data_IF_540915679872
#
_entry.id   IF_540915679872
#
_cell.length_a   1.000
_cell.length_b   1.000
_cell.length_c   1.000
_cell.angle_alpha   90.00
_cell.angle_beta   90.00
_cell.angle_gamma   90.00
#
_symmetry.space_group_name_H-M   'P 1'
#
loop_
_entity.id
_entity.type
_entity.pdbx_description
1 polymer ?
#
# COMPACT_ATOMS: atom_id res chain seq x y z
N UNK A 1 5.76 -50.93 26.90
CA UNK A 1 4.69 -49.64 27.19
C UNK A 1 5.03 -48.23 26.43
N UNK A 2 5.92 -48.00 26.79
CA UNK A 2 6.81 -46.48 26.01
C UNK A 2 6.77 -46.55 23.89
N UNK A 3 6.94 -47.79 23.81
CA UNK A 3 7.56 -48.03 22.36
C UNK A 3 6.38 -48.09 21.81
N UNK A 4 5.06 -48.69 22.35
CA UNK A 4 3.47 -49.11 21.49
C UNK A 4 2.80 -47.58 21.68
N UNK A 5 3.11 -46.73 22.96
CA UNK A 5 2.73 -45.52 22.65
C UNK A 5 3.29 -44.24 22.08
N UNK A 6 4.42 -44.43 21.50
CA UNK A 6 4.83 -43.93 20.25
C UNK A 6 4.40 -43.93 19.00
N UNK A 7 4.11 -45.49 19.05
CA UNK A 7 3.60 -46.03 17.61
C UNK A 7 2.43 -45.80 17.22
N UNK A 8 1.44 -45.56 18.23
CA UNK A 8 -0.01 -45.17 18.23
C UNK A 8 0.06 -43.62 17.80
N UNK A 9 0.58 -42.89 19.23
CA UNK A 9 0.84 -41.05 18.57
C UNK A 9 1.20 -40.83 17.20
N UNK A 10 1.81 -41.93 16.80
CA UNK A 10 2.81 -41.18 15.22
C UNK A 10 1.33 -41.56 14.40
N UNK A 11 0.54 -42.91 14.67
CA UNK A 11 -0.64 -43.23 13.56
C UNK A 11 -1.45 -42.21 13.82
N UNK A 12 -1.76 -42.17 15.00
CA UNK A 12 -2.67 -40.63 15.24
C UNK A 12 -2.67 -39.56 14.51
N UNK A 13 -1.30 -39.24 14.30
CA UNK A 13 -1.09 -37.67 13.96
C UNK A 13 -1.10 -38.32 12.42
N UNK A 14 -0.88 -39.10 11.71
CA UNK A 14 -0.69 -39.47 10.53
C UNK A 14 -1.99 -40.01 9.94
N UNK A 15 -3.04 -40.29 10.96
CA UNK A 15 -4.64 -40.32 10.18
C UNK A 15 -5.07 -39.12 10.74
N UNK A 16 -5.06 -38.12 11.47
CA UNK A 16 -5.18 -36.47 11.75
C UNK A 16 -4.82 -35.76 10.76
N UNK A 17 -3.20 -35.95 9.68
CA UNK A 17 -2.95 -34.97 8.69
C UNK A 17 -3.47 -35.60 7.43
N UNK A 18 -3.89 -36.99 7.55
CA UNK A 18 -4.75 -37.44 6.01
C UNK A 18 -6.35 -36.54 6.45
N UNK A 19 -6.89 -36.60 7.43
CA UNK A 19 -8.57 -36.37 7.30
C UNK A 19 -8.72 -34.62 7.21
N UNK A 20 -7.25 -33.70 7.17
CA UNK A 20 -7.25 -32.26 7.13
C UNK A 20 -6.97 -31.98 5.73
N UNK A 21 -7.48 -32.89 4.81
CA UNK A 21 -6.43 -32.47 2.90
C UNK A 21 -7.74 -31.98 2.10
N UNK A 22 -9.00 -32.81 2.66
CA UNK A 22 -9.95 -32.16 1.49
C UNK A 22 -10.39 -30.85 1.95
N UNK A 23 -9.75 -30.24 0.63
CA UNK A 23 -10.18 -28.98 -0.01
C UNK A 23 -10.94 -29.71 -0.72
N UNK A 24 -12.26 -28.99 -0.44
CA UNK A 24 -13.68 -29.37 -1.43
C UNK A 24 -13.19 -27.74 -2.13
N UNK A 25 -12.44 -28.21 -3.46
CA UNK A 25 -12.13 -26.93 -4.16
C UNK A 25 -13.80 -26.75 -4.77
N UNK A 26 -14.14 -26.01 -4.21
CA UNK A 26 -15.24 -24.47 -4.96
C UNK A 26 -14.35 -24.76 -6.21
N UNK A 27 -14.80 -25.08 -7.48
CA UNK A 27 -14.24 -24.59 -8.50
C UNK A 27 -14.88 -22.85 -8.88
N UNK A 28 -14.09 -22.06 -8.63
CA UNK A 28 -14.22 -20.40 -8.86
C UNK A 28 -13.57 -20.55 -10.19
N UNK A 29 -14.95 -20.12 -10.97
CA UNK A 29 -14.09 -19.63 -12.48
C UNK A 29 -13.33 -17.86 -12.10
N UNK A 30 -12.26 -18.15 -13.01
CA UNK A 30 -11.67 -17.25 -12.79
C UNK A 30 -11.12 -16.60 -14.19
N UNK A 31 -11.50 -14.89 -14.06
CA UNK A 31 -11.35 -14.33 -15.22
C UNK A 31 -10.50 -14.09 -16.52
N UNK A 32 -9.22 -15.17 -16.46
CA UNK A 32 -8.15 -15.36 -16.99
C UNK A 32 -8.85 -16.79 -17.83
N UNK A 33 -9.93 -17.84 -17.16
CA UNK A 33 -10.21 -19.03 -18.23
C UNK A 33 -11.15 -18.15 -19.21
N UNK A 34 -11.68 -17.29 -19.26
CA UNK A 34 -12.89 -16.56 -20.13
C UNK A 34 -12.13 -16.04 -21.50
N UNK A 35 -12.81 -16.62 -22.22
CA UNK A 35 -11.91 -16.24 -24.01
C UNK A 35 -12.37 -14.98 -24.37
N UNK A 36 -11.57 -13.87 -24.34
CA UNK A 36 -11.29 -12.64 -25.07
C UNK A 36 -11.86 -12.21 -26.56
N UNK A 37 -13.00 -12.34 -26.76
CA UNK A 37 -13.55 -12.17 -28.19
C UNK A 37 -12.24 -11.70 -29.03
N UNK A 38 -11.53 -11.07 -28.37
CA UNK A 38 -10.24 -9.64 -30.06
C UNK A 38 -9.55 -10.67 -30.02
N UNK A 39 -9.16 -11.42 -29.25
CA UNK A 39 -8.31 -12.92 -29.24
C UNK A 39 -8.75 -13.90 -30.31
N UNK A 40 -10.31 -13.88 -30.47
CA UNK A 40 -10.44 -14.82 -31.60
C UNK A 40 -10.96 -14.13 -32.93
N UNK A 41 -11.46 -12.67 -33.09
CA UNK A 41 -11.49 -11.96 -34.19
C UNK A 41 -11.24 -10.93 -34.12
N UNK A 42 -10.87 -9.57 -34.86
CA UNK A 42 -11.25 -8.44 -34.58
C UNK A 42 -12.12 -7.72 -34.15
N UNK A 43 -13.29 -8.32 -35.32
CA UNK A 43 -14.89 -7.86 -34.97
C UNK A 43 -15.61 -8.36 -33.90
N UNK A 44 -15.12 -9.37 -33.34
CA UNK A 44 -15.55 -9.85 -32.68
C UNK A 44 -15.84 -9.40 -31.35
N UNK A 45 -16.96 -9.68 -30.36
CA UNK A 45 -17.36 -8.71 -29.26
C UNK A 45 -18.17 -9.67 -28.41
N UNK A 46 -18.98 -10.69 -28.95
CA UNK A 46 -19.18 -11.66 -27.76
C UNK A 46 -18.51 -12.82 -27.33
N UNK A 47 -18.17 -13.25 -26.18
CA UNK A 47 -17.82 -14.22 -25.51
C UNK A 47 -19.04 -15.36 -24.86
N UNK A 48 -18.93 -16.51 -25.77
CA UNK A 48 -20.16 -17.42 -25.29
C UNK A 48 -19.32 -18.40 -25.46
N UNK A 49 -18.60 -19.19 -24.67
CA UNK A 49 -17.83 -20.20 -24.84
C UNK A 49 -18.22 -21.53 -24.06
N UNK A 50 -19.84 -21.44 -23.38
CA UNK A 50 -20.65 -22.07 -23.20
C UNK A 50 -21.85 -22.38 -24.09
N UNK A 51 -21.64 -21.79 -25.29
CA UNK A 51 -22.88 -22.40 -26.23
C UNK A 51 -24.31 -21.48 -25.66
N UNK A 52 -24.20 -20.66 -25.10
CA UNK A 52 -25.42 -20.08 -24.16
C UNK A 52 -26.44 -19.14 -24.90
N UNK A 53 -26.08 -19.12 -26.08
CA UNK A 53 -26.72 -18.04 -27.13
C UNK A 53 -26.64 -18.63 -28.39
N UNK A 54 -28.14 -18.56 -29.25
CA UNK A 54 -27.86 -18.62 -30.52
C UNK A 54 -26.88 -17.98 -31.29
N UNK A 55 -26.55 -18.84 -32.49
CA UNK A 55 -25.47 -18.57 -33.17
C UNK A 55 -25.74 -17.22 -34.30
N UNK A 56 -27.64 -16.88 -34.39
CA UNK A 56 -28.13 -15.85 -35.34
C UNK A 56 -28.20 -14.74 -34.15
N UNK A 57 -28.41 -14.72 -32.71
CA UNK A 57 -28.29 -13.51 -31.51
C UNK A 57 -26.73 -13.38 -31.69
N UNK A 58 -25.89 -14.04 -31.46
CA UNK A 58 -24.89 -14.17 -31.43
C UNK A 58 -23.63 -12.92 -32.53
N UNK A 59 -24.23 -13.40 -33.96
CA UNK A 59 -23.65 -12.67 -34.98
C UNK A 59 -24.57 -10.94 -34.87
N UNK A 60 -25.81 -10.96 -35.00
CA UNK A 60 -26.44 -9.72 -34.70
C UNK A 60 -25.73 -8.72 -33.23
N UNK A 61 -25.24 -9.39 -32.69
CA UNK A 61 -24.42 -8.50 -31.56
C UNK A 61 -23.60 -8.01 -31.60
N UNK A 62 -22.50 -9.12 -32.23
CA UNK A 62 -21.31 -8.79 -32.66
C UNK A 62 -21.22 -7.48 -34.02
N UNK A 63 -22.28 -7.93 -35.36
CA UNK A 63 -22.48 -6.86 -35.78
C UNK A 63 -22.92 -5.18 -35.44
N UNK A 64 -23.54 -5.23 -34.77
CA UNK A 64 -24.64 -3.87 -33.94
C UNK A 64 -23.23 -3.21 -33.13
N UNK A 65 -22.32 -4.32 -32.10
CA UNK A 65 -21.23 -3.63 -31.58
C UNK A 65 -20.20 -3.18 -32.45
N UNK A 66 -19.67 -3.90 -33.57
CA UNK A 66 -19.36 -3.32 -34.14
C UNK A 66 -19.30 -2.23 -35.29
N UNK A 67 -20.77 -2.16 -35.57
CA UNK A 67 -21.39 -0.30 -35.84
C UNK A 67 -21.17 0.51 -34.92
N UNK A 68 -21.38 0.13 -33.41
CA UNK A 68 -21.51 1.09 -32.39
C UNK A 68 -19.68 1.89 -32.27
N UNK A 69 -18.92 0.68 -32.36
CA UNK A 69 -17.30 1.37 -32.75
C UNK A 69 -16.63 2.12 -33.58
N UNK A 70 -17.30 1.40 -34.76
CA UNK A 70 -17.33 2.25 -36.14
C UNK A 70 -17.78 3.85 -35.80
N UNK A 71 -18.72 3.85 -35.36
CA UNK A 71 -19.10 5.34 -35.40
C UNK A 71 -18.82 6.35 -34.44
N UNK A 72 -18.74 5.75 -32.65
CA UNK A 72 -18.71 6.05 -31.69
C UNK A 72 -17.17 6.02 -30.82
N UNK A 73 -16.41 5.00 -31.53
CA UNK A 73 -15.44 4.56 -30.77
C UNK A 73 -15.47 3.74 -29.60
N UNK A 74 -16.64 3.83 -28.88
CA UNK A 74 -17.13 2.98 -27.80
C UNK A 74 -16.95 1.89 -27.84
N UNK A 75 -15.80 0.80 -27.04
CA UNK A 75 -15.81 -0.50 -26.70
C UNK A 75 -16.71 -1.38 -25.57
N UNK A 76 -17.95 -2.30 -25.94
CA UNK A 76 -18.77 -2.94 -25.51
C UNK A 76 -18.11 -4.39 -25.81
N UNK A 77 -18.21 -5.26 -24.77
CA UNK A 77 -17.84 -6.92 -24.87
C UNK A 77 -18.85 -7.85 -24.29
N UNK A 78 -19.60 -8.72 -24.68
CA UNK A 78 -20.92 -9.09 -24.05
C UNK A 78 -19.97 -10.85 -23.77
N UNK A 79 -20.24 -10.85 -22.58
CA UNK A 79 -19.90 -12.10 -21.86
C UNK A 79 -21.27 -12.87 -21.11
N UNK A 80 -21.04 -14.19 -21.68
CA UNK A 80 -22.22 -15.27 -21.13
C UNK A 80 -21.51 -16.51 -20.38
N UNK A 81 -21.36 -16.49 -19.50
CA UNK A 81 -21.29 -18.12 -18.89
C UNK A 81 -22.49 -18.87 -17.88
N UNK A 82 -22.17 -19.69 -18.31
CA UNK A 82 -23.13 -20.61 -17.09
C UNK A 82 -22.75 -20.41 -15.76
N UNK A 83 -20.98 -20.32 -15.39
CA UNK A 83 -21.29 -20.12 -14.06
C UNK A 83 -21.58 -21.13 -12.90
N UNK A 84 -20.60 -20.64 -11.57
CA UNK A 84 -21.70 -21.34 -10.77
C UNK A 84 -22.54 -21.11 -9.76
N UNK A 85 -23.46 -21.67 -8.68
CA UNK A 85 -23.88 -20.43 -7.85
C UNK A 85 -23.29 -19.18 -7.14
N UNK A 86 -22.47 -19.10 -6.47
CA UNK A 86 -21.63 -18.42 -6.14
C UNK A 86 -20.90 -17.22 -7.26
N UNK A 87 -21.19 -17.02 -8.36
CA UNK A 87 -20.55 -16.62 -9.47
C UNK A 87 -21.70 -14.77 -9.75
N UNK A 88 -20.08 -14.01 -9.37
CA UNK A 88 -20.79 -12.78 -8.59
C UNK A 88 -20.40 -11.91 -10.58
N UNK A 89 -21.19 -11.57 -11.11
CA UNK A 89 -21.36 -11.04 -12.31
C UNK A 89 -20.45 -9.31 -12.15
N UNK A 90 -20.79 -8.66 -10.94
CA UNK A 90 -20.14 -7.45 -10.42
C UNK A 90 -18.41 -8.01 -10.11
N UNK A 91 -17.75 -8.61 -10.03
CA UNK A 91 -16.76 -8.90 -9.11
C UNK A 91 -15.92 -9.64 -10.66
N UNK A 92 -16.58 -10.48 -11.45
CA UNK A 92 -15.86 -11.23 -12.42
C UNK A 92 -15.98 -9.69 -13.56
N UNK A 93 -17.13 -8.97 -13.74
CA UNK A 93 -16.71 -7.50 -14.87
C UNK A 93 -15.59 -7.14 -14.64
N UNK A 94 -15.44 -6.71 -13.16
CA UNK A 94 -14.25 -6.14 -13.01
C UNK A 94 -12.85 -6.33 -13.06
N UNK A 95 -13.15 -7.50 -12.77
CA UNK A 95 -11.74 -8.63 -13.53
C UNK A 95 -11.22 -8.71 -14.61
N UNK A 96 -12.59 -8.63 -15.81
CA UNK A 96 -12.39 -8.81 -16.99
C UNK A 96 -11.85 -7.50 -17.20
N UNK A 97 -12.38 -6.28 -16.91
CA UNK A 97 -12.14 -5.11 -17.51
C UNK A 97 -10.60 -4.98 -17.08
N UNK A 98 -10.11 -4.76 -16.13
CA UNK A 98 -9.00 -4.83 -15.72
C UNK A 98 -7.59 -5.85 -16.67
N UNK A 99 -8.44 -7.23 -17.09
CA UNK A 99 -7.90 -8.00 -17.29
C UNK A 99 -7.71 -7.58 -19.24
N UNK A 100 -8.80 -7.72 -19.86
CA UNK A 100 -8.84 -6.58 -21.58
C UNK A 100 -8.19 -5.61 -21.34
N UNK A 101 -8.67 -4.88 -20.49
CA UNK A 101 -8.34 -3.33 -20.75
C UNK A 101 -9.41 -2.88 -21.62
N UNK A 102 -10.81 -3.06 -21.50
CA UNK A 102 -12.07 -2.65 -22.50
C UNK A 102 -11.96 -1.23 -22.39
N UNK A 103 -12.08 -0.45 -23.65
CA UNK A 103 -11.95 1.16 -23.82
C UNK A 103 -11.10 1.63 -24.62
N UNK A 104 -10.75 2.98 -25.15
CA UNK A 104 -9.45 3.51 -25.63
C UNK A 104 -9.37 4.14 -24.16
N UNK A 105 -7.60 4.05 -24.50
CA UNK A 105 -6.63 4.64 -23.68
C UNK A 105 -7.14 6.08 -23.33
N UNK A 106 -7.22 7.20 -22.78
CA UNK A 106 -7.65 8.19 -22.52
C UNK A 106 -9.18 8.87 -22.42
N UNK A 107 -9.97 7.91 -23.50
CA UNK A 107 -11.50 8.21 -23.70
C UNK A 107 -12.28 7.11 -22.22
N UNK A 108 -11.61 6.18 -22.06
CA UNK A 108 -12.34 4.94 -20.62
C UNK A 108 -13.80 4.68 -21.41
N UNK A 109 -13.73 4.66 -22.48
CA UNK A 109 -15.11 4.61 -22.86
C UNK A 109 -15.83 3.09 -23.22
N UNK A 110 -15.53 2.61 -22.33
CA UNK A 110 -15.40 0.52 -22.32
C UNK A 110 -16.60 0.64 -21.44
N UNK A 111 -17.24 -0.87 -21.76
CA UNK A 111 -18.28 -1.66 -21.44
C UNK A 111 -18.25 -3.06 -21.15
N UNK A 112 -18.39 -3.82 -20.20
CA UNK A 112 -18.25 -5.18 -20.14
C UNK A 112 -19.82 -5.38 -19.52
N UNK A 113 -20.91 -6.19 -20.36
CA UNK A 113 -22.23 -6.76 -19.98
C UNK A 113 -21.45 -8.45 -19.62
N UNK A 114 -21.92 -8.77 -18.41
CA UNK A 114 -21.77 -10.31 -17.91
C UNK A 114 -23.11 -10.34 -17.53
N UNK A 115 -22.83 -12.02 -18.00
CA UNK A 115 -24.03 -12.66 -17.59
C UNK A 115 -23.58 -13.78 -17.10
N UNK A 116 -23.86 -14.24 -15.47
CA UNK A 116 -23.80 -15.76 -15.09
C UNK A 116 -25.00 -16.60 -15.12
N UNK A 117 -25.51 -17.36 -15.96
CA UNK A 117 -26.40 -17.91 -15.50
C UNK A 117 -26.83 -18.41 -14.58
N UNK A 118 -26.37 -19.74 -13.84
CA UNK A 118 -26.71 -20.42 -13.04
C UNK A 118 -27.13 -19.12 -11.74
N UNK A 119 -26.32 -18.14 -11.37
CA UNK A 119 -26.24 -17.35 -9.99
C UNK A 119 -27.40 -16.40 -10.41
N UNK A 120 -28.26 -16.76 -11.67
CA UNK A 120 -29.27 -15.70 -12.44
C UNK A 120 -28.45 -14.10 -12.13
N UNK A 121 -26.96 -13.86 -12.21
CA UNK A 121 -26.83 -12.72 -12.17
C UNK A 121 -26.02 -11.57 -13.31
N UNK A 122 -26.67 -10.47 -13.57
CA UNK A 122 -26.24 -10.08 -14.50
C UNK A 122 -25.44 -8.55 -14.09
N UNK A 123 -24.56 -8.03 -14.75
CA UNK A 123 -23.31 -7.01 -14.60
C UNK A 123 -23.27 -5.83 -15.78
N UNK A 124 -23.87 -4.88 -15.45
CA UNK A 124 -22.76 -3.87 -17.02
C UNK A 124 -22.03 -3.15 -15.70
N UNK A 125 -20.54 -3.29 -15.90
CA UNK A 125 -19.26 -2.24 -15.78
C UNK A 125 -18.98 -1.48 -17.04
N UNK A 126 -19.35 -0.14 -16.16
CA UNK A 126 -18.89 1.42 -17.39
C UNK A 126 -17.20 1.30 -17.34
N UNK A 127 -16.70 2.16 -17.84
CA UNK A 127 -15.37 3.29 -18.09
C UNK A 127 -16.15 4.48 -17.62
N UNK A 128 -14.97 5.44 -17.12
CA UNK A 128 -15.15 6.61 -16.92
C UNK A 128 -16.30 7.05 -18.13
N UNK A 129 -15.25 7.21 -19.34
CA UNK A 129 -16.28 7.65 -20.81
C UNK A 129 -17.51 7.45 -21.06
N UNK A 130 -17.96 6.33 -20.56
CA UNK A 130 -19.49 6.24 -20.63
C UNK A 130 -19.93 6.69 -19.64
N UNK A 131 -19.89 7.13 -18.49
CA UNK A 131 -20.45 7.49 -17.36
C UNK A 131 -21.43 8.24 -17.31
N UNK A 132 -21.32 9.12 -18.63
CA UNK A 132 -22.55 10.40 -19.18
C UNK A 132 -23.67 9.32 -19.89
N UNK A 133 -23.46 8.49 -20.63
CA UNK A 133 -24.66 7.67 -21.48
C UNK A 133 -25.38 6.53 -20.40
N UNK A 134 -24.97 5.99 -19.84
CA UNK A 134 -24.88 5.09 -19.23
C UNK A 134 -24.44 4.90 -17.52
N UNK A 135 -25.35 5.80 -17.02
CA UNK A 135 -24.82 5.88 -14.98
C UNK A 135 -25.53 4.61 -14.82
N UNK A 136 -24.88 4.50 -13.62
CA UNK A 136 -25.61 2.99 -13.04
C UNK A 136 -26.79 2.77 -12.52
N UNK A 137 -27.67 3.95 -12.53
CA UNK A 137 -29.21 4.04 -12.77
C UNK A 137 -29.65 3.52 -13.87
N UNK A 138 -29.39 3.88 -14.98
CA UNK A 138 -29.68 3.73 -16.35
C UNK A 138 -29.16 2.92 -16.36
N UNK A 139 -28.04 1.94 -16.46
CA UNK A 139 -27.55 0.40 -16.41
C UNK A 139 -28.96 -0.36 -15.84
N UNK A 140 -29.24 -0.31 -14.52
CA UNK A 140 -30.36 -1.06 -13.42
C UNK A 140 -31.46 -1.09 -14.21
N UNK A 141 -32.08 0.24 -14.74
CA UNK A 141 -33.07 0.64 -15.63
C UNK A 141 -33.12 -0.51 -17.00
N UNK A 142 -32.02 -0.41 -17.17
CA UNK A 142 -32.14 -1.71 -18.54
C UNK A 142 -32.32 -3.18 -18.49
N UNK A 143 -31.27 -3.08 -17.40
CA UNK A 143 -31.55 -4.82 -16.65
C UNK A 143 -32.97 -4.82 -16.29
N UNK A 144 -33.42 -4.22 -15.27
CA UNK A 144 -34.79 -4.74 -14.64
C UNK A 144 -36.15 -4.94 -15.88
N UNK A 145 -36.52 -3.51 -16.53
CA UNK A 145 -37.41 -3.44 -17.64
C UNK A 145 -37.44 -3.95 -19.10
N UNK A 146 -36.06 -4.34 -19.85
CA UNK A 146 -35.82 -5.06 -20.63
C UNK A 146 -34.99 -6.60 -20.70
N UNK A 147 -34.11 -7.06 -19.65
CA UNK A 147 -33.42 -8.17 -19.74
C UNK A 147 -33.90 -8.86 -18.73
N UNK A 148 -34.31 -8.29 -18.03
CA UNK A 148 -34.41 -9.26 -16.87
C UNK A 148 -35.92 -10.07 -16.68
N UNK A 149 -36.85 -9.48 -17.58
CA UNK A 149 -38.41 -10.40 -17.89
C UNK A 149 -38.31 -11.34 -18.73
N UNK A 150 -37.41 -11.17 -19.54
CA UNK A 150 -36.55 -12.39 -20.84
C UNK A 150 -35.79 -13.25 -19.82
N UNK A 151 -34.54 -13.03 -19.45
CA UNK A 151 -34.39 -14.46 -18.58
C UNK A 151 -35.00 -14.63 -17.84
N UNK A 152 -36.18 -14.13 -16.97
CA UNK A 152 -37.36 -15.05 -16.11
C UNK A 152 -37.65 -15.88 -16.43
N UNK A 153 -38.40 -16.02 -17.90
CA UNK A 153 -38.46 -16.92 -19.21
C UNK A 153 -37.76 -18.07 -19.64
N UNK A 154 -36.11 -17.99 -19.36
CA UNK A 154 -35.04 -18.80 -19.90
C UNK A 154 -34.62 -18.08 -21.21
N UNK A 155 -35.40 -17.29 -21.70
CA UNK A 155 -34.57 -16.91 -22.99
C UNK A 155 -33.41 -15.71 -23.07
N UNK A 156 -32.53 -16.49 -22.81
CA UNK A 156 -31.04 -15.40 -22.64
C UNK A 156 -30.70 -15.14 -24.03
N UNK A 157 -30.72 -15.57 -24.81
CA UNK A 157 -30.90 -14.76 -26.72
C UNK A 157 -31.80 -13.74 -26.33
N UNK A 158 -32.81 -13.67 -26.87
CA UNK A 158 -33.73 -12.68 -26.03
C UNK A 158 -33.30 -11.40 -25.34
N UNK A 159 -32.95 -11.98 -23.86
CA UNK A 159 -32.48 -10.35 -22.79
C UNK A 159 -31.25 -10.33 -23.44
N UNK A 160 -30.32 -11.04 -23.98
CA UNK A 160 -29.27 -10.39 -24.51
C UNK A 160 -29.24 -9.21 -25.07
N UNK A 161 -29.71 -9.65 -26.36
CA UNK A 161 -29.89 -8.79 -27.73
C UNK A 161 -30.70 -7.78 -27.34
N UNK A 162 -32.14 -7.71 -26.99
CA UNK A 162 -32.58 -6.44 -26.61
C UNK A 162 -32.16 -5.60 -25.60
N UNK A 163 -31.34 -6.10 -24.48
CA UNK A 163 -30.41 -5.15 -23.42
C UNK A 163 -29.15 -4.82 -24.18
N UNK A 164 -28.27 -5.23 -25.03
CA UNK A 164 -27.79 -5.02 -26.22
C UNK A 164 -27.81 -3.54 -27.03
N UNK A 165 -29.14 -4.31 -27.60
CA UNK A 165 -29.94 -3.10 -28.17
C UNK A 165 -30.22 -1.63 -27.79
N UNK A 166 -30.80 -1.63 -26.44
CA UNK A 166 -30.72 -0.49 -25.33
C UNK A 166 -29.70 0.17 -24.87
N UNK A 167 -28.84 -0.39 -25.06
CA UNK A 167 -27.40 -0.22 -24.60
C UNK A 167 -26.71 0.89 -25.82
N UNK A 168 -26.61 0.81 -26.92
CA UNK A 168 -25.88 0.81 -28.47
C UNK A 168 -27.02 1.92 -28.12
N UNK A 169 -28.34 2.05 -28.27
CA UNK A 169 -29.15 3.25 -28.70
C UNK A 169 -28.82 4.29 -27.62
N UNK A 170 -28.66 4.34 -25.90
CA UNK A 170 -28.07 4.82 -25.26
C UNK A 170 -26.53 5.87 -25.38
N UNK A 171 -26.36 4.83 -25.65
CA UNK A 171 -24.42 5.40 -26.67
C UNK A 171 -24.54 6.20 -27.40
N UNK A 172 -25.61 5.71 -28.51
CA UNK A 172 -25.50 6.68 -29.43
C UNK A 172 -25.77 7.83 -29.28
N UNK A 173 -27.44 7.89 -28.42
CA UNK A 173 -27.89 9.73 -28.19
C UNK A 173 -26.83 10.57 -27.46
N UNK A 174 -26.33 10.11 -26.41
CA UNK A 174 -25.11 10.86 -25.74
C UNK A 174 -23.83 10.96 -26.89
N UNK A 175 -23.57 9.97 -27.70
CA UNK A 175 -22.73 10.27 -28.54
C UNK A 175 -22.95 11.66 -29.52
N UNK A 176 -24.37 11.57 -29.87
CA UNK A 176 -24.34 12.51 -30.78
C UNK A 176 -24.31 14.16 -30.12
N UNK A 177 -25.15 13.93 -28.76
CA UNK A 177 -25.20 15.16 -27.93
C UNK A 177 -23.82 15.74 -27.75
N UNK A 178 -23.19 14.87 -27.09
CA UNK A 178 -21.47 15.59 -25.96
C UNK A 178 -20.69 14.81 -26.81
N UNK A 179 -20.14 13.83 -27.39
CA UNK A 179 -19.52 13.42 -27.73
C UNK A 179 -18.65 12.38 -26.83
N UNK A 180 -17.84 11.59 -27.05
CA UNK A 180 -16.68 10.68 -25.79
C UNK A 180 -15.20 11.22 -26.24
N UNK A 181 -15.36 12.67 -25.94
CA UNK A 181 -14.25 12.99 -25.98
C UNK A 181 -13.44 12.98 -24.71
N UNK A 182 -11.57 12.98 -24.81
CA UNK A 182 -10.97 12.96 -23.79
C UNK A 182 -11.88 13.77 -22.57
N UNK A 183 -11.86 14.04 -21.57
CA UNK A 183 -11.94 14.81 -20.35
C UNK A 183 -10.47 14.72 -20.22
N UNK A 184 -9.84 16.24 -20.55
CA UNK A 184 -8.66 16.30 -20.39
C UNK A 184 -8.06 16.66 -19.21
N UNK A 185 -7.38 15.64 -18.72
CA UNK A 185 -6.37 15.70 -17.34
C UNK A 185 -6.83 17.21 -16.35
N UNK A 186 -7.23 17.43 -15.37
CA UNK A 186 -6.78 18.68 -14.98
C UNK A 186 -5.94 19.00 -14.74
N UNK A 187 -5.64 20.70 -15.35
CA UNK A 187 -4.56 21.31 -15.45
C UNK A 187 -3.88 21.24 -13.97
N UNK A 188 -3.18 20.39 -13.52
CA UNK A 188 -2.04 20.46 -11.97
C UNK A 188 -1.28 21.23 -12.19
N UNK A 189 -1.10 22.22 -13.28
CA UNK A 189 0.67 22.70 -13.05
C UNK A 189 0.37 23.42 -12.14
N UNK A 190 -0.64 24.64 -12.03
CA UNK A 190 -0.96 25.62 -10.82
C UNK A 190 -0.99 25.51 -9.89
N UNK A 191 -1.53 24.34 -9.72
CA UNK A 191 -1.17 23.42 -7.94
C UNK A 191 0.30 23.01 -7.71
N UNK A 192 0.60 23.06 -8.41
CA UNK A 192 2.28 22.18 -8.52
C UNK A 192 3.14 23.23 -8.20
N UNK A 193 3.17 24.26 -9.16
CA UNK A 193 3.19 25.75 -8.82
C UNK A 193 3.55 26.36 -7.44
N UNK A 194 2.37 26.61 -7.08
CA UNK A 194 2.20 27.46 -5.67
C UNK A 194 2.71 25.88 -4.20
N UNK A 195 2.17 24.61 -4.96
CA UNK A 195 3.10 23.92 -3.67
C UNK A 195 4.43 23.99 -3.88
N UNK A 196 5.18 23.99 -4.86
CA UNK A 196 6.29 24.00 -4.79
C UNK A 196 6.91 25.55 -4.46
N UNK A 197 6.23 26.38 -4.62
CA UNK A 197 6.28 27.83 -3.63
C UNK A 197 6.15 27.91 -2.25
N UNK A 198 5.42 27.36 -1.86
CA UNK A 198 5.35 27.12 -0.59
C UNK A 198 6.21 26.29 0.49
N UNK A 199 6.68 25.32 -0.60
CA UNK A 199 7.64 24.20 -0.10
C UNK A 199 9.00 25.37 0.49
N UNK A 200 9.59 25.96 -1.08
CA UNK A 200 10.28 26.56 -0.82
C UNK A 200 10.40 27.48 -0.12
N UNK A 201 9.07 28.37 0.58
CA UNK A 201 9.64 29.52 1.91
C UNK A 201 9.06 29.26 3.18
N UNK A 202 8.97 27.56 3.39
CA UNK A 202 8.77 26.90 4.20
C UNK A 202 10.22 26.10 4.68
N UNK A 203 11.03 25.96 3.37
CA UNK A 203 12.38 25.45 3.79
C UNK A 203 13.55 26.56 4.11
N UNK A 204 13.31 28.23 3.58
CA UNK A 204 14.21 28.84 4.20
C UNK A 204 13.79 29.40 5.41
N UNK A 205 12.73 29.95 5.67
CA UNK A 205 11.72 29.61 6.95
C UNK A 205 12.66 28.95 7.95
N UNK A 206 12.40 27.41 7.67
CA UNK A 206 13.24 26.63 8.82
C UNK A 206 14.66 26.71 8.95
N UNK A 207 15.15 26.47 7.83
CA UNK A 207 16.93 27.31 8.14
C UNK A 207 17.29 28.87 8.55
N UNK A 208 16.37 29.49 8.15
CA UNK A 208 16.87 30.81 8.87
C UNK A 208 16.56 30.80 10.97
N UNK A 209 15.09 30.21 11.13
CA UNK A 209 15.25 29.64 12.89
C UNK A 209 16.22 28.85 13.07
N UNK A 210 16.51 27.96 12.08
CA UNK A 210 17.77 26.73 12.84
C UNK A 210 18.91 27.85 12.70
N UNK A 211 19.19 28.64 11.81
CA UNK A 211 20.55 29.54 11.96
C UNK A 211 20.35 30.82 13.30
N UNK A 212 19.48 31.13 13.63
CA UNK A 212 19.09 31.81 14.81
C UNK A 212 18.95 31.59 15.96
N UNK A 213 18.67 29.81 15.81
CA UNK A 213 19.10 28.84 16.94
C UNK A 213 20.21 28.99 17.73
N UNK A 214 21.31 29.39 16.72
CA UNK A 214 22.89 29.65 17.07
C UNK A 214 23.29 30.80 17.39
N UNK A 215 23.07 30.68 18.81
CA UNK A 215 23.92 31.81 19.91
C UNK A 215 25.15 31.25 20.31
N UNK A 216 26.02 32.47 19.80
CA UNK A 216 27.78 31.78 20.27
C UNK A 216 27.86 30.94 20.72
N UNK A 217 28.46 30.06 19.99
CA UNK A 217 29.51 28.62 20.37
C UNK A 217 30.00 28.73 21.43
N UNK A 218 30.10 28.29 22.85
CA UNK A 218 31.17 27.71 23.67
C UNK A 218 31.54 26.69 23.58
N UNK A 219 32.39 25.98 23.43
CA UNK A 219 33.36 24.78 23.26
C UNK A 219 32.48 23.99 23.90
N UNK A 220 32.52 24.21 25.34
CA UNK A 220 31.61 23.52 26.70
C UNK A 220 30.55 22.69 26.25
N UNK A 221 29.84 23.13 25.81
CA UNK A 221 28.12 22.95 25.29
C UNK A 221 28.06 22.41 24.25
N UNK A 222 28.67 22.13 23.40
CA UNK A 222 28.63 21.35 21.87
C UNK A 222 27.73 20.46 21.71
N UNK A 223 27.26 19.29 23.25
CA UNK A 223 26.35 18.54 23.09
C UNK A 223 25.07 18.97 23.43
N UNK A 224 24.78 20.25 24.28
CA UNK A 224 23.87 21.01 24.53
C UNK A 224 23.27 21.61 23.28
N UNK A 225 23.97 22.01 22.40
CA UNK A 225 23.81 22.60 21.26
C UNK A 225 23.01 21.83 20.06
N UNK A 226 23.49 20.38 19.65
CA UNK A 226 23.45 19.33 19.22
C UNK A 226 21.57 19.11 19.72
N UNK A 227 21.85 19.13 20.92
CA UNK A 227 20.69 18.19 21.60
C UNK A 227 19.34 19.05 20.75
N UNK A 228 19.74 20.60 21.06
CA UNK A 228 18.42 21.83 21.32
C UNK A 228 18.01 21.60 19.56
N UNK A 229 19.51 21.95 19.04
CA UNK A 229 19.10 21.70 17.23
C UNK A 229 18.02 20.17 17.31
N UNK A 230 18.65 19.12 17.71
CA UNK A 230 17.61 18.10 17.90
C UNK A 230 16.05 17.93 17.93
N UNK A 231 15.82 18.62 19.12
CA UNK A 231 14.74 19.01 20.12
C UNK A 231 14.11 19.79 18.76
N UNK A 232 14.24 21.33 18.21
CA UNK A 232 13.97 22.35 17.66
C UNK A 232 13.22 21.31 16.51
N UNK A 233 14.39 20.80 15.59
CA UNK A 233 13.54 19.83 14.50
C UNK A 233 12.64 19.04 14.48
N UNK A 234 11.92 18.83 15.70
CA UNK A 234 10.86 17.37 16.11
C UNK A 234 9.50 18.81 15.36
N UNK A 235 9.61 20.15 16.05
CA UNK A 235 8.41 21.05 15.64
C UNK A 235 8.36 21.36 14.43
N UNK A 236 9.56 20.97 13.52
CA UNK A 236 9.52 21.41 11.86
C UNK A 236 9.26 19.92 10.96
N UNK A 237 9.82 19.06 11.64
CA UNK A 237 9.23 17.53 11.06
C UNK A 237 7.24 17.21 11.48
N UNK A 238 7.11 17.58 13.01
CA UNK A 238 5.56 17.88 12.76
C UNK A 238 4.53 18.49 11.20
N UNK A 239 5.17 19.70 11.37
CA UNK A 239 4.76 20.45 10.64
C UNK A 239 4.64 20.38 9.20
N UNK A 240 6.11 20.17 8.96
CA UNK A 240 6.62 19.14 7.70
C UNK A 240 6.47 18.04 6.96
N UNK A 241 5.27 17.71 7.24
CA UNK A 241 4.62 16.13 6.65
C UNK A 241 3.95 16.83 5.25
N UNK A 242 3.22 18.32 5.40
CA UNK A 242 2.84 18.84 4.35
C UNK A 242 3.80 19.33 3.57
N UNK A 243 4.74 19.15 3.70
CA UNK A 243 6.00 20.03 2.90
C UNK A 243 7.25 18.41 2.70
N UNK A 244 7.01 17.03 2.22
CA UNK A 244 7.33 16.50 2.36
C UNK A 244 9.21 16.58 1.75
N UNK A 245 8.86 17.14 0.42
CA UNK A 245 10.02 17.68 -0.17
C UNK A 245 11.10 17.99 0.02
N UNK A 246 10.65 19.23 1.06
CA UNK A 246 11.18 20.32 1.96
C UNK A 246 12.02 19.59 3.38
N UNK A 247 10.92 18.80 3.79
CA UNK A 247 11.38 17.78 5.20
C UNK A 247 12.37 16.83 5.12
N UNK A 248 12.37 16.76 3.67
CA UNK A 248 13.38 15.39 3.03
C UNK A 248 15.09 16.73 3.35
N UNK A 249 15.01 17.42 2.50
CA UNK A 249 16.42 18.36 2.62
C UNK A 249 16.17 18.78 3.64
N UNK A 250 15.54 19.52 4.71
CA UNK A 250 16.19 20.15 5.82
C UNK A 250 16.55 18.85 6.76
N UNK A 251 16.21 17.32 6.93
CA UNK A 251 16.61 16.64 7.38
C UNK A 251 18.31 16.51 7.09
N UNK A 252 18.41 16.39 5.37
CA UNK A 252 19.89 15.98 5.09
C UNK A 252 20.32 17.22 5.46
N UNK A 253 20.39 18.51 5.78
CA UNK A 253 21.11 19.49 6.15
C UNK A 253 21.29 19.66 7.45
N UNK A 254 19.98 18.94 8.21
CA UNK A 254 20.83 19.08 9.75
C UNK A 254 21.50 17.93 10.02
N UNK A 255 21.28 16.61 9.61
CA UNK A 255 22.16 15.38 10.10
C UNK A 255 23.21 15.62 8.88
N UNK A 256 23.13 15.69 8.07
CA UNK A 256 24.57 15.88 7.23
C UNK A 256 25.64 16.97 7.32
N UNK A 257 24.89 17.94 7.42
CA UNK A 257 25.65 19.42 7.35
C UNK A 257 25.79 20.44 8.67
N UNK A 258 24.91 20.72 9.50
CA UNK A 258 25.14 20.95 10.59
C UNK A 258 25.54 20.49 11.66
N UNK A 259 25.18 19.29 11.93
CA UNK A 259 24.82 19.19 12.99
C UNK A 259 27.21 18.34 13.11
N UNK A 260 27.37 17.16 11.92
CA UNK A 260 28.37 17.50 11.73
C UNK A 260 29.59 18.18 11.79
N UNK A 261 29.13 19.51 11.33
CA UNK A 261 29.62 20.95 11.24
C UNK A 261 30.24 21.35 12.84
N UNK A 262 29.14 21.12 13.56
CA UNK A 262 29.36 21.44 15.17
C UNK A 262 30.26 20.47 15.71
N UNK A 263 30.28 19.37 15.68
CA UNK A 263 31.30 18.16 15.88
C UNK A 263 32.20 18.39 15.74
N UNK A 264 32.95 18.38 14.93
CA UNK A 264 33.98 19.44 13.87
C UNK A 264 34.74 20.36 14.22
N UNK A 265 33.67 21.14 14.97
CA UNK A 265 34.63 22.95 15.25
C UNK A 265 35.74 22.66 16.64
N UNK A 266 36.77 23.01 15.83
CA UNK A 266 37.78 23.19 17.09
C UNK A 266 37.63 23.23 18.55
N UNK A 267 38.12 23.05 19.87
CA UNK A 267 37.75 23.64 21.19
C UNK A 267 39.63 23.75 21.43
N UNK A 268 39.44 24.64 22.21
CA UNK A 268 41.03 25.25 22.68
C UNK A 268 40.84 24.74 24.22
N UNK A 269 41.93 24.52 24.67
CA UNK A 269 42.17 23.59 25.69
C UNK A 269 42.53 24.71 26.97
N UNK A 270 42.51 24.19 28.31
CA UNK A 270 42.65 25.02 29.23
C UNK A 270 44.00 25.57 29.30
N UNK A 271 45.20 25.40 28.58
CA UNK A 271 46.83 25.22 28.25
C UNK A 271 46.47 26.68 27.13
N UNK A 272 45.31 27.32 26.50
CA UNK A 272 45.33 27.75 25.73
C UNK A 272 45.67 27.73 23.67
N UNK A 273 45.95 26.21 23.70
CA UNK A 273 46.25 25.19 22.33
C UNK A 273 45.06 24.58 22.21
N UNK A 274 44.97 24.26 21.07
CA UNK A 274 43.98 23.48 19.93
C UNK A 274 43.85 22.43 20.08
N UNK A 275 42.99 21.87 20.56
CA UNK A 275 42.54 20.30 20.55
C UNK A 275 42.24 19.32 19.07
N UNK A 276 42.91 18.45 18.85
CA UNK A 276 42.90 17.42 18.10
C UNK A 276 41.93 16.59 17.99
N UNK A 277 40.59 16.69 17.20
CA UNK A 277 39.77 15.56 16.98
C UNK A 277 40.32 14.04 16.64
N UNK A 278 40.11 13.27 17.89
CA UNK A 278 41.02 11.88 17.13
C UNK A 278 40.43 10.98 15.80
N UNK A 279 40.82 9.91 15.57
CA UNK A 279 39.73 8.46 15.08
C UNK A 279 39.47 8.07 15.30
N UNK A 280 37.91 7.44 15.09
CA UNK A 280 37.51 6.83 15.74
C UNK A 280 38.05 5.36 16.06
N UNK A 281 39.53 4.81 15.48
CA UNK A 281 40.14 3.99 15.31
C UNK A 281 41.19 4.16 16.69
N UNK A 282 41.93 5.65 16.71
CA UNK A 282 42.54 6.02 17.71
C UNK A 282 41.45 6.31 19.04
N UNK A 283 40.60 7.01 19.05
CA UNK A 283 39.98 7.02 19.86
C UNK A 283 39.67 5.67 21.33
N UNK A 284 39.83 4.71 20.22
CA UNK A 284 39.38 3.41 21.80
C UNK A 284 40.85 2.95 22.43
N UNK A 285 41.80 3.93 22.04
CA UNK A 285 43.12 3.83 23.53
C UNK A 285 42.43 4.41 24.78
N UNK A 286 41.48 5.48 24.57
CA UNK A 286 40.98 6.70 25.53
C UNK A 286 39.87 6.43 25.79
N UNK A 287 39.17 5.56 25.34
CA UNK A 287 37.83 4.80 26.05
C UNK A 287 38.11 3.66 26.84
N UNK A 288 36.73 3.72 27.78
CA UNK A 288 36.79 2.98 28.50
C UNK A 288 36.19 1.43 27.37
N UNK A 289 36.05 -0.17 28.10
CA UNK A 289 35.41 -0.82 27.46
C UNK A 289 34.06 -0.46 27.30
N UNK A 290 33.37 -0.20 28.97
CA UNK A 290 32.00 0.09 28.54
C UNK A 290 32.00 1.20 27.43
N UNK A 291 32.75 2.45 27.14
CA UNK A 291 31.96 3.13 26.46
C UNK A 291 32.31 2.04 24.97
N UNK A 292 33.40 1.66 24.69
CA UNK A 292 33.77 1.30 23.24
C UNK A 292 32.58 0.02 22.91
N UNK A 293 31.90 -0.89 24.16
CA UNK A 293 31.07 -1.98 23.64
C UNK A 293 29.25 -0.89 23.45
N UNK A 294 29.29 0.22 24.03
CA UNK A 294 28.15 1.07 23.91
C UNK A 294 28.23 1.95 22.57
N UNK A 295 29.29 2.59 21.94
CA UNK A 295 29.71 2.19 20.10
C UNK A 295 29.41 1.14 19.28
N UNK A 296 29.96 0.10 19.64
CA UNK A 296 29.84 -1.22 18.73
C UNK A 296 28.52 -1.51 19.10
N UNK A 297 27.40 -1.45 19.70
CA UNK A 297 26.12 -1.70 20.20
C UNK A 297 25.37 -0.55 19.55
N UNK A 298 26.07 0.45 19.23
CA UNK A 298 25.68 2.03 18.60
C UNK A 298 24.38 2.13 19.07
N UNK A 299 24.39 2.71 20.60
CA UNK A 299 23.88 3.01 21.71
C UNK A 299 24.35 4.31 22.47
N UNK A 300 25.73 4.65 21.62
CA UNK A 300 26.10 5.73 21.60
C UNK A 300 27.52 6.25 20.55
N UNK A 301 27.94 6.96 20.45
CA UNK A 301 28.93 7.61 20.14
C UNK A 301 30.03 8.48 20.62
N UNK A 302 31.06 8.51 20.95
CA UNK A 302 31.80 9.17 21.64
C UNK A 302 32.84 9.99 20.72
N UNK A 303 32.95 11.61 21.15
CA UNK A 303 34.11 11.80 20.31
C UNK A 303 35.34 12.26 21.19
N UNK A 304 36.47 12.01 20.79
CA UNK A 304 37.65 12.43 22.10
C UNK A 304 38.53 13.24 21.29
N UNK A 305 38.91 14.53 22.05
CA UNK A 305 39.53 15.65 21.32
C UNK A 305 41.07 15.13 22.59
N UNK A 306 41.94 15.51 21.82
CA UNK A 306 43.04 15.37 22.68
C UNK A 306 44.08 16.61 22.31
N UNK A 307 44.81 17.01 23.71
CA UNK A 307 45.54 18.79 23.53
C UNK A 307 47.20 17.79 23.67
N UNK A 308 47.94 18.35 22.48
CA UNK A 308 49.03 17.54 21.97
C UNK A 308 50.17 18.27 22.73
N UNK A 309 49.91 19.42 23.74
CA UNK A 309 50.61 20.08 24.49
C UNK A 309 50.65 20.12 25.99
N UNK A 310 49.27 19.57 26.28
CA UNK A 310 49.27 18.93 27.68
C UNK A 310 48.61 17.73 28.25
N UNK A 311 48.54 16.91 26.53
CA UNK A 311 48.35 15.21 27.03
C UNK A 311 46.77 15.45 27.24
N UNK A 312 45.96 16.18 28.03
CA UNK A 312 44.54 16.44 28.15
C UNK A 312 43.50 15.54 27.52
N UNK A 313 42.58 15.04 27.53
CA UNK A 313 41.62 15.01 26.65
C UNK A 313 40.16 15.30 27.11
N UNK A 314 39.20 15.37 25.99
CA UNK A 314 38.06 15.72 26.67
C UNK A 314 36.97 14.90 25.53
N UNK A 315 36.22 14.11 26.53
CA UNK A 315 35.20 13.33 25.85
C UNK A 315 33.60 14.00 25.68
N UNK A 316 33.38 13.60 24.25
CA UNK A 316 32.20 13.64 24.52
C UNK A 316 31.24 12.57 23.99
N UNK A 317 29.75 12.62 24.52
CA UNK A 317 29.13 11.63 24.13
C UNK A 317 28.08 12.24 23.32
N UNK A 318 27.09 10.99 22.43
CA UNK A 318 26.01 11.19 21.71
C UNK A 318 25.04 10.34 21.71
N UNK A 319 24.33 10.54 22.19
CA UNK A 319 23.18 9.07 21.90
C UNK A 319 22.76 9.14 20.60
N UNK A 320 22.65 8.30 20.06
CA UNK A 320 21.94 7.57 18.72
C UNK A 320 21.00 7.78 18.50
N UNK A 321 20.25 8.31 18.12
CA UNK A 321 18.17 8.47 17.77
C UNK A 321 17.58 7.78 17.60
N UNK A 322 17.74 6.43 17.14
CA UNK A 322 17.45 5.36 16.45
C UNK A 322 17.57 4.27 17.21
N UNK A 323 18.32 4.14 18.56
CA UNK A 323 18.77 3.69 19.23
C UNK A 323 17.64 2.75 20.21
N UNK A 324 17.55 1.12 20.22
CA UNK A 324 16.73 0.65 20.86
C UNK A 324 17.02 0.94 22.51
N UNK A 325 18.25 0.92 22.82
CA UNK A 325 19.20 0.34 24.30
C UNK A 325 19.04 1.55 24.64
N UNK A 326 19.09 1.35 26.34
CA UNK A 326 18.01 2.24 27.01
C UNK A 326 19.24 2.23 28.51
N UNK A 327 19.44 3.35 29.42
CA UNK A 327 20.28 3.17 30.64
C UNK A 327 20.27 1.57 30.92
N UNK A 328 21.08 1.15 31.74
CA UNK A 328 21.25 0.06 32.52
C UNK A 328 20.52 0.51 34.36
N UNK A 329 19.60 -0.01 34.89
CA UNK A 329 19.64 0.41 36.51
C UNK A 329 20.65 0.25 37.24
N UNK A 330 21.44 -0.92 37.06
CA UNK A 330 22.39 -1.33 37.66
C UNK A 330 23.95 -0.64 37.40
N UNK A 331 24.40 -0.90 36.06
CA UNK A 331 26.07 -0.35 35.78
C UNK A 331 25.55 0.92 35.26
N UNK A 332 24.46 1.74 34.93
CA UNK A 332 24.06 2.85 34.08
C UNK A 332 24.72 2.94 32.72
N UNK A 333 25.39 1.79 32.31
CA UNK A 333 25.74 1.98 30.68
C UNK A 333 24.56 1.85 29.82
N UNK A 334 24.33 2.76 28.74
CA UNK A 334 23.12 2.37 27.81
C UNK A 334 23.55 1.40 26.74
N UNK A 335 23.17 -0.26 27.19
CA UNK A 335 23.83 -0.79 26.81
C UNK A 335 22.43 -1.92 26.96
N UNK A 336 20.83 -1.48 28.12
CA UNK A 336 19.71 -2.28 28.15
C UNK A 336 19.24 -2.40 27.09
N UNK A 337 18.68 -3.65 26.45
CA UNK A 337 17.46 -3.84 25.35
C UNK A 337 16.40 -4.51 25.64
N UNK A 338 15.50 -4.67 25.13
CA UNK A 338 14.03 -5.86 24.80
C UNK A 338 15.09 -7.09 24.76
N UNK A 339 15.13 -8.03 25.54
CA UNK A 339 15.44 -9.79 25.12
C UNK A 339 14.30 -10.07 24.06
N UNK A 340 13.46 -10.75 24.82
CA UNK A 340 12.00 -11.39 24.50
C UNK A 340 10.98 -10.65 25.16
N UNK A 341 9.76 -11.14 24.89
CA UNK A 341 8.48 -10.69 25.57
C UNK A 341 7.66 -12.10 25.04
N UNK A 342 6.92 -12.56 26.50
CA UNK A 342 6.26 -13.50 27.09
C UNK A 342 5.00 -13.45 27.43
N UNK A 343 3.74 -13.78 26.71
CA UNK A 343 2.57 -13.76 27.36
C UNK A 343 2.41 -14.64 28.44
N UNK A 344 2.30 -13.90 29.47
CA UNK A 344 1.57 -14.46 31.02
C UNK A 344 0.20 -14.50 31.27
N UNK A 345 -0.56 -14.16 30.23
CA UNK A 345 -2.28 -14.16 30.18
C UNK A 345 -2.79 -13.72 28.62
N UNK A 346 -3.05 -14.55 28.10
CA UNK A 346 -3.93 -14.25 26.84
C UNK A 346 -5.26 -13.03 27.21
N UNK A 347 -5.33 -11.68 26.29
CA UNK A 347 -6.78 -11.25 26.48
C UNK A 347 -7.78 -11.93 26.02
N UNK A 348 -8.79 -11.39 26.42
CA UNK A 348 -10.54 -11.96 26.37
C UNK A 348 -10.85 -10.75 25.76
N UNK A 349 -12.17 -10.96 25.14
CA UNK A 349 -13.52 -10.25 25.60
C UNK A 349 -13.67 -8.85 26.45
N UNK A 350 -13.87 -10.19 27.63
CA UNK A 350 -13.97 -9.41 29.00
C UNK A 350 -12.44 -9.22 30.18
N UNK A 351 -11.47 -9.59 29.66
CA UNK A 351 -10.31 -9.38 30.64
C UNK A 351 -9.03 -8.83 29.71
N UNK A 352 -8.52 -8.08 30.31
CA UNK A 352 -7.14 -7.59 29.76
C UNK A 352 -6.12 -8.80 29.86
N UNK A 353 -5.26 -9.21 29.12
CA UNK A 353 -4.19 -10.01 29.08
C UNK A 353 -2.93 -9.45 30.01
N UNK A 354 -2.46 -10.21 29.94
CA UNK A 354 -0.60 -9.74 30.39
C UNK A 354 0.45 -10.17 29.76
N UNK A 355 1.35 -9.54 29.38
CA UNK A 355 2.71 -9.76 28.97
C UNK A 355 3.85 -9.24 29.70
N UNK A 356 4.64 -10.15 29.81
CA UNK A 356 5.82 -10.05 30.66
C UNK A 356 7.21 -9.90 29.25
N UNK A 357 7.46 -8.49 29.43
CA UNK A 357 8.79 -8.13 28.69
C UNK A 357 9.97 -8.36 29.12
N UNK A 358 10.76 -9.11 28.75
CA UNK A 358 12.16 -9.13 29.60
C UNK A 358 13.38 -8.48 28.84
N UNK A 359 14.24 -7.84 29.78
CA UNK A 359 15.33 -6.82 29.31
C UNK A 359 16.71 -7.34 29.84
N UNK A 360 17.45 -7.33 29.09
CA UNK A 360 18.93 -7.55 29.74
C UNK A 360 20.00 -6.47 29.20
N UNK A 361 20.65 -6.81 30.11
CA UNK A 361 22.05 -5.46 29.31
C UNK A 361 23.13 -6.04 29.07
N UNK A 362 23.89 -5.92 27.64
CA UNK A 362 24.93 -6.68 27.41
C UNK A 362 25.98 -6.64 28.16
N UNK A 363 26.36 -5.35 28.99
CA UNK A 363 27.56 -5.23 29.61
C UNK A 363 27.72 -5.74 30.92
N UNK A 364 26.37 -5.46 31.61
CA UNK A 364 26.68 -5.71 33.16
C UNK A 364 25.51 -7.76 33.47
N UNK A 365 25.22 -8.15 32.10
CA UNK A 365 24.15 -9.15 32.28
C UNK A 365 22.97 -8.82 33.28
N UNK A 366 22.68 -7.95 33.45
CA UNK A 366 21.22 -7.68 34.44
C UNK A 366 20.48 -7.78 33.82
N UNK A 367 19.21 -8.03 34.26
CA UNK A 367 18.09 -8.63 33.95
C UNK A 367 16.66 -8.12 34.41
N UNK A 368 16.00 -7.43 33.91
CA UNK A 368 14.82 -7.02 34.65
C UNK A 368 13.74 -7.21 33.85
N UNK A 369 12.16 -7.11 34.45
CA UNK A 369 11.15 -7.34 33.89
C UNK A 369 9.78 -6.40 34.02
N UNK A 370 9.35 -6.06 32.82
CA UNK A 370 8.32 -4.88 32.84
C UNK A 370 7.04 -5.96 32.55
N UNK A 371 5.72 -5.96 33.56
CA UNK A 371 4.35 -5.96 33.04
C UNK A 371 3.84 -4.71 32.75
N UNK A 372 3.02 -5.30 31.38
CA UNK A 372 2.40 -4.85 29.98
C UNK A 372 1.13 -4.97 29.99
N UNK A 373 -0.05 -4.49 29.79
CA UNK A 373 -1.56 -5.26 29.78
C UNK A 373 -1.65 -5.00 27.88
N UNK A 374 -2.17 -6.40 27.69
CA UNK A 374 -2.63 -6.77 26.59
C UNK A 374 -3.99 -6.38 26.07
N UNK A 375 -4.56 -5.17 26.30
CA UNK A 375 -5.92 -4.69 26.01
C UNK A 375 -6.78 -5.75 25.71
N UNK A 376 -8.27 -5.90 25.98
CA UNK A 376 -9.47 -6.96 25.61
C UNK A 376 -9.53 -7.09 23.94
N UNK A 377 -10.00 -8.07 23.58
CA UNK A 377 -9.44 -8.29 21.79
C UNK A 377 -10.80 -7.49 21.65
N UNK A 378 -11.18 -7.06 20.91
CA UNK A 378 -12.15 -6.05 20.07
C UNK A 378 -13.22 -7.59 19.54
N UNK A 379 -14.77 -7.13 19.25
CA UNK A 379 -15.22 -8.23 19.14
C UNK A 379 -15.14 -8.79 17.28
N UNK A 380 -15.43 -10.09 16.57
CA UNK A 380 -14.82 -9.82 15.76
C UNK A 380 -16.35 -9.52 14.83
N UNK A 381 -15.93 -8.66 14.17
CA UNK A 381 -16.65 -7.63 13.33
C UNK A 381 -15.77 -8.55 11.81
N UNK A 382 -16.20 -8.92 10.85
CA UNK A 382 -15.83 -9.55 9.73
C UNK A 382 -16.61 -8.94 8.71
N UNK A 383 -15.36 -7.45 8.11
CA UNK A 383 -14.99 -6.94 7.15
C UNK A 383 -14.37 -7.40 6.10
N UNK A 384 -14.49 -7.82 4.92
CA UNK A 384 -13.67 -8.25 4.10
C UNK A 384 -13.10 -7.15 3.82
N UNK A 385 -11.69 -7.38 4.02
CA UNK A 385 -10.76 -6.27 3.31
C UNK A 385 -9.76 -7.15 2.41
N UNK A 386 -9.64 -6.69 1.11
CA UNK A 386 -7.99 -7.39 0.20
C UNK A 386 -8.22 -6.67 -0.87
N UNK A 387 -7.42 -5.24 -0.91
CA UNK A 387 -6.56 -4.81 -2.21
C UNK A 387 -5.57 -5.61 -2.58
N UNK A 388 -5.12 -5.92 -3.92
CA UNK A 388 -4.02 -6.52 -4.54
C UNK A 388 -3.67 -5.49 -5.53
N UNK A 389 -2.84 -4.94 -5.21
CA UNK A 389 -1.24 -4.45 -6.42
C UNK A 389 -1.25 -4.98 -7.61
N UNK A 390 -0.86 -5.22 -8.96
CA UNK A 390 -0.47 -5.81 -9.48
C UNK A 390 -0.08 -5.43 -11.04
N UNK A 391 1.20 -5.26 -11.40
CA UNK A 391 2.27 -4.60 -12.56
C UNK A 391 1.89 -5.31 -13.93
N UNK A 392 1.95 -4.83 -14.79
CA UNK A 392 2.85 -5.24 -15.69
C UNK A 392 2.17 -6.21 -17.24
N UNK A 393 2.44 -5.20 -17.86
CA UNK A 393 3.13 -5.69 -19.48
C UNK A 393 2.44 -6.81 -20.96
N UNK A 394 2.20 -6.33 -21.93
CA UNK A 394 2.52 -7.12 -22.57
C UNK A 394 1.07 -7.29 -24.12
N UNK A 395 2.00 -6.60 -25.36
CA UNK A 395 1.15 -6.50 -26.27
C UNK A 395 0.48 -7.53 -27.53
N UNK A 396 -0.84 -6.97 -28.03
CA UNK A 396 -0.99 -7.53 -29.35
C UNK A 396 -2.55 -7.41 -29.60
N UNK A 397 -2.92 -6.76 -30.66
CA UNK A 397 -4.99 -7.21 -30.68
C UNK A 397 -5.85 -6.75 -30.10
N UNK A 398 -5.56 -6.21 -28.34
CA UNK A 398 -5.99 -6.11 -27.49
C UNK A 398 -7.28 -4.94 -27.28
N UNK A 399 -8.05 -4.67 -26.49
CA UNK A 399 -9.00 -3.63 -25.99
C UNK A 399 -7.88 -2.62 -25.93
N UNK A 400 -8.68 -1.14 -26.64
CA UNK A 400 -7.82 0.05 -26.46
C UNK A 400 -7.31 0.34 -25.39
N UNK A 401 -7.60 -0.27 -23.98
CA UNK A 401 -6.27 0.67 -22.83
C UNK A 401 -7.79 1.21 -21.71
N UNK A 402 -8.94 0.65 -21.79
CA UNK A 402 -9.26 1.88 -21.13
C UNK A 402 -9.25 1.63 -18.99
N UNK A 403 -9.35 2.01 -18.90
CA UNK A 403 -9.38 2.31 -16.95
C UNK A 403 -10.99 1.59 -16.40
N UNK A 404 -11.20 0.47 -15.36
CA UNK A 404 -11.90 0.43 -15.00
C UNK A 404 -12.23 1.40 -13.70
N UNK A 405 -13.08 1.84 -13.44
CA UNK A 405 -13.09 3.19 -12.46
C UNK A 405 -14.87 3.78 -12.79
N UNK A 406 -15.63 4.06 -13.56
CA UNK A 406 -17.02 3.66 -13.83
C UNK A 406 -17.58 2.97 -12.90
N UNK A 407 -18.74 3.54 -12.47
CA UNK A 407 -19.91 2.45 -11.93
C UNK A 407 -19.92 1.36 -12.81
N UNK A 408 -21.88 1.11 -12.70
CA UNK A 408 -22.12 0.13 -13.25
C UNK A 408 -23.78 -0.48 -12.69
N UNK A 409 -24.13 -0.96 -13.43
CA UNK A 409 -26.16 -1.43 -12.90
C UNK A 409 -26.04 -2.41 -13.61
N UNK A 410 -27.25 -3.67 -12.80
CA UNK A 410 -27.14 -4.88 -13.08
C UNK A 410 -27.81 -5.44 -11.63
N UNK A 411 -28.07 -6.93 -11.58
CA UNK A 411 -28.26 -7.25 -10.40
C UNK A 411 -28.75 -8.93 -11.09
N UNK A 412 -29.80 -9.55 -9.99
CA UNK A 412 -30.29 -10.56 -9.79
C UNK A 412 -31.39 -10.58 -10.26
N UNK A 413 -31.74 -12.02 -10.53
CA UNK A 413 -33.62 -12.09 -11.16
C UNK A 413 -33.98 -13.07 -10.80
#
# INVERSE_FOLDING_TARGET
MKTTFRVLCTLIFLVLTLLCGSKVRSQSIEAKDILDPKKICPSCYVSDQDNLLDEQTEAKINSMLDTLYRKTTAQVAVVVINGNEDCSARDLSMELFDLWKVGQKGSDNGLIILLCVKARDLFMRTGYGLEGALTDSKATEIFQETMAPLFKKGDWSGGMLSGVERVCSVIYDEYEQNGFAPKEPADMSTFNTIYAILCGVFLVLALVFISRSGSKINPKYKVDKIRRIKKHSIGWIVVGFVFLPSLIVLLICIYGIIIPGVRRKKIVCECGAKMKLLSEAEEDQYLDEVKQLEETLGSKNYDVWLCDKCHSTFVYSYDKTLSSYQECPSCKAKTYHKKYEKVVSHATALQDGLMKTVYECENCHHKGEKLSVIPKTPPVIVAGGGGGISKGGGFSGGWGGGFSGGGGGGGKF
#
